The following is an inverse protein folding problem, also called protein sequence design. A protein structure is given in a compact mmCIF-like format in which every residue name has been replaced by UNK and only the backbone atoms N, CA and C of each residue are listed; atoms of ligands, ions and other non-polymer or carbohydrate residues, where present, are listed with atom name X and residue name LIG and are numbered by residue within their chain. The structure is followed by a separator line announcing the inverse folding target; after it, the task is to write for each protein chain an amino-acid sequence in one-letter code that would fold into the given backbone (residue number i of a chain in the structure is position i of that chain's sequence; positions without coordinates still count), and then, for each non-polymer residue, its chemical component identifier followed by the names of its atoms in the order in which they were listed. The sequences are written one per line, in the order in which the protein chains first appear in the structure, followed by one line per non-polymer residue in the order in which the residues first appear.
data_IF_293018215712
#
_entry.id   IF_293018215712
#
_cell.length_a   1.000
_cell.length_b   1.000
_cell.length_c   1.000
_cell.angle_alpha   90.00
_cell.angle_beta   90.00
_cell.angle_gamma   90.00
#
_symmetry.space_group_name_H-M   'P 1'
#
loop_
_entity.id
_entity.type
_entity.pdbx_description
1 polymer ?
#
# COMPACT_ATOMS: atom_id res chain seq x y z
N UNK A 1 -6.97 0.98 -0.25
CA UNK A 1 -6.77 1.35 -1.78
C UNK A 1 -5.79 -0.16 -2.21
N UNK A 2 -5.64 0.08 -3.57
CA UNK A 2 -4.49 -1.24 -4.01
C UNK A 2 -3.06 -1.07 -3.51
N UNK A 3 -3.02 0.06 -3.84
CA UNK A 3 -1.42 0.91 -3.92
C UNK A 3 -1.04 0.90 -2.02
N UNK A 4 -2.10 0.79 -1.25
CA UNK A 4 -1.47 0.85 0.29
C UNK A 4 -1.36 -1.13 0.74
N UNK A 5 -1.93 -1.66 0.55
CA UNK A 5 -1.34 -3.19 0.66
C UNK A 5 0.06 -3.53 -0.41
N UNK A 6 0.41 -2.88 -1.38
CA UNK A 6 2.12 -3.27 -1.69
C UNK A 6 2.64 -2.42 -0.73
N UNK A 7 2.55 -0.78 -0.51
CA UNK A 7 2.98 -0.25 0.54
C UNK A 7 3.15 -0.79 2.18
N UNK A 8 2.72 -1.67 2.74
CA UNK A 8 2.30 -2.29 3.46
C UNK A 8 3.56 -3.26 3.93
N UNK A 9 3.01 -4.29 2.63
CA UNK A 9 4.07 -5.23 2.53
C UNK A 9 5.72 -5.00 2.79
N UNK A 10 6.04 -3.76 1.82
CA UNK A 10 7.16 -3.46 1.83
C UNK A 10 7.81 -2.52 3.11
N UNK A 11 7.05 -1.75 3.63
CA UNK A 11 7.42 -0.68 4.93
C UNK A 11 7.65 -1.71 6.36
N UNK A 12 7.18 -3.04 5.93
CA UNK A 12 7.24 -4.21 7.64
C UNK A 12 8.32 -4.65 7.41
N UNK A 13 9.55 -4.79 6.15
CA UNK A 13 10.53 -5.43 5.84
C UNK A 13 11.69 -4.69 6.41
N UNK A 14 11.92 -3.78 6.97
CA UNK A 14 13.10 -2.78 7.68
C UNK A 14 12.83 -3.23 8.86
N UNK A 15 11.73 -3.17 9.45
CA UNK A 15 11.92 -3.45 10.85
C UNK A 15 11.63 -5.02 11.14
N UNK A 16 11.53 -6.18 10.55
CA UNK A 16 11.89 -7.25 10.46
C UNK A 16 13.44 -7.04 10.62
N UNK A 17 14.52 -6.67 9.96
CA UNK A 17 15.51 -6.51 9.91
C UNK A 17 15.89 -6.23 11.45
N UNK A 18 15.98 -5.33 11.33
CA UNK A 18 16.31 -4.09 12.90
C UNK A 18 16.06 -4.92 14.02
N UNK A 19 14.62 -5.46 14.49
CA UNK A 19 14.34 -6.94 15.08
C UNK A 19 15.77 -7.97 15.15
N UNK A 20 15.58 -8.45 14.02
CA UNK A 20 16.77 -9.52 14.00
C UNK A 20 17.97 -8.88 14.45
N UNK A 21 18.86 -7.74 14.19
CA UNK A 21 19.94 -6.89 14.37
C UNK A 21 19.57 -6.50 16.25
N UNK A 22 18.98 -6.05 16.69
CA UNK A 22 18.71 -5.95 18.21
C UNK A 22 19.20 -7.34 18.85
N UNK A 23 18.12 -8.27 18.21
CA UNK A 23 18.39 -9.69 18.59
C UNK A 23 19.22 -10.10 19.00
N UNK A 24 20.69 -10.07 17.84
CA UNK A 24 21.50 -10.63 17.88
C UNK A 24 21.40 -12.06 16.92
N UNK A 25 20.20 -11.69 16.05
CA UNK A 25 20.24 -13.58 15.28
C UNK A 25 20.10 -12.85 13.69
N UNK A 26 20.79 -11.54 13.31
CA UNK A 26 21.57 -11.78 12.05
C UNK A 26 22.81 -12.77 11.96
N UNK A 27 22.58 -13.23 10.80
CA UNK A 27 23.91 -13.75 10.17
C UNK A 27 25.25 -13.06 10.58
N UNK A 28 26.52 -13.22 10.93
CA UNK A 28 27.76 -12.48 10.70
C UNK A 28 28.02 -11.78 9.33
N UNK A 29 27.20 -12.31 8.27
CA UNK A 29 27.85 -11.95 6.90
C UNK A 29 26.97 -10.73 6.36
N UNK A 30 25.86 -10.67 6.78
CA UNK A 30 24.65 -9.40 6.75
C UNK A 30 25.64 -8.25 7.40
N UNK A 31 26.00 -8.44 8.95
CA UNK A 31 26.79 -7.58 9.63
C UNK A 31 27.87 -6.76 9.12
N UNK A 32 28.81 -7.67 8.75
CA UNK A 32 30.19 -7.30 7.63
C UNK A 32 29.94 -6.84 6.07
N UNK A 33 28.89 -6.87 5.81
CA UNK A 33 27.93 -6.13 4.69
C UNK A 33 27.75 -5.01 5.05
N UNK A 34 27.08 -4.76 6.22
CA UNK A 34 26.48 -3.75 7.08
C UNK A 34 27.94 -2.85 6.63
N UNK A 35 28.60 -3.06 7.58
CA UNK A 35 30.06 -2.39 8.59
C UNK A 35 31.32 -1.75 6.69
N UNK A 36 31.00 -2.89 6.01
CA UNK A 36 32.09 -2.48 4.58
C UNK A 36 31.51 -1.37 4.05
N UNK A 37 31.46 -0.05 4.53
CA UNK A 37 31.06 1.31 3.51
C UNK A 37 32.43 1.36 2.88
N UNK A 38 32.32 0.88 1.83
CA UNK A 38 33.44 1.31 0.46
C UNK A 38 33.41 0.47 -0.90
N UNK A 39 33.76 -0.91 -0.83
CA UNK A 39 34.21 -1.80 -1.78
C UNK A 39 33.02 -2.30 -2.31
N UNK A 40 32.04 -2.05 -3.57
CA UNK A 40 31.86 -2.52 -4.59
C UNK A 40 31.00 -4.00 -4.51
N UNK A 41 30.75 -4.71 -3.04
CA UNK A 41 30.00 -5.41 -3.82
C UNK A 41 28.46 -5.47 -3.42
N UNK A 42 27.70 -6.22 -4.34
CA UNK A 42 26.72 -5.80 -4.98
C UNK A 42 25.53 -5.99 -3.62
N UNK A 43 25.22 -5.51 -3.08
CA UNK A 43 23.82 -5.67 -1.97
C UNK A 43 23.00 -6.25 -2.53
N UNK A 44 22.32 -6.70 -4.29
CA UNK A 44 21.29 -7.61 -5.12
C UNK A 44 22.12 -8.36 -4.62
N UNK A 45 23.29 -9.42 -4.14
CA UNK A 45 23.52 -10.60 -3.94
C UNK A 45 22.81 -11.28 -2.23
N UNK A 46 22.54 -10.76 -1.67
CA UNK A 46 22.21 -11.58 -0.21
C UNK A 46 20.67 -11.17 0.00
N UNK A 47 20.15 -12.79 -0.45
CA UNK A 47 18.82 -12.16 0.07
C UNK A 47 18.23 -12.66 1.75
N UNK A 48 17.73 -11.83 2.49
CA UNK A 48 17.67 -11.54 3.61
C UNK A 48 16.35 -12.68 4.08
N UNK A 49 16.57 -13.29 4.96
CA UNK A 49 15.38 -13.98 5.43
C UNK A 49 15.00 -14.29 6.86
N UNK A 50 13.93 -13.24 7.47
CA UNK A 50 13.42 -13.61 8.70
C UNK A 50 13.73 -14.42 10.10
N UNK A 51 13.69 -13.95 10.76
CA UNK A 51 13.28 -15.38 12.17
C UNK A 51 12.29 -15.36 12.10
N UNK A 52 11.78 -16.46 12.74
CA UNK A 52 9.90 -16.50 13.33
C UNK A 52 9.25 -15.51 14.86
N UNK A 53 10.61 -15.40 15.33
CA UNK A 53 10.49 -14.55 15.92
C UNK A 53 10.38 -12.90 16.16
N UNK A 54 11.01 -12.57 15.05
CA UNK A 54 10.83 -11.26 14.34
C UNK A 54 9.56 -11.12 13.80
N UNK A 55 9.09 -11.97 12.72
CA UNK A 55 7.80 -12.08 12.16
C UNK A 55 6.53 -12.12 13.25
N UNK A 56 6.48 -13.00 13.83
CA UNK A 56 5.36 -12.35 14.67
C UNK A 56 5.11 -11.23 15.74
N UNK A 57 6.25 -10.95 16.24
CA UNK A 57 6.72 -9.45 16.64
C UNK A 57 6.45 -8.41 15.74
N UNK A 58 6.65 -8.31 15.02
CA UNK A 58 6.66 -7.36 13.99
C UNK A 58 4.97 -7.89 13.67
N UNK A 59 4.15 -8.93 13.17
CA UNK A 59 3.13 -8.95 12.78
C UNK A 59 1.79 -8.48 13.70
N UNK A 60 2.20 -8.56 15.34
CA UNK A 60 1.28 -8.44 16.00
C UNK A 60 1.31 -6.59 16.41
N UNK A 61 2.74 -6.30 16.14
CA UNK A 61 2.31 -4.67 16.21
C UNK A 61 2.24 -4.20 15.17
N UNK A 62 2.14 -4.59 13.78
CA UNK A 62 1.61 -4.26 12.37
C UNK A 62 0.00 -4.02 12.92
N UNK A 63 -0.74 -5.25 13.39
CA UNK A 63 -1.89 -5.40 13.41
C UNK A 63 -2.15 -4.02 14.07
N UNK A 64 -1.78 -4.12 15.60
CA UNK A 64 -1.81 -3.12 16.21
C UNK A 64 -2.05 -1.79 15.68
N UNK A 65 -1.10 -1.20 14.94
CA UNK A 65 -0.93 0.02 14.68
C UNK A 65 -1.60 0.23 13.54
N UNK A 66 -1.91 -0.56 12.25
CA UNK A 66 -2.74 -0.33 11.43
C UNK A 66 -4.00 -0.52 12.36
N UNK A 67 -5.08 -1.31 13.11
CA UNK A 67 -6.05 -1.14 13.57
C UNK A 67 -6.50 0.08 14.36
N UNK A 68 -5.14 0.79 15.12
CA UNK A 68 -5.50 2.05 15.91
C UNK A 68 -5.72 3.32 14.86
N UNK A 69 -4.77 3.04 13.70
CA UNK A 69 -4.63 4.24 12.53
C UNK A 69 -6.31 4.07 11.98
N UNK A 70 -6.81 2.42 11.26
CA UNK A 70 -7.70 2.42 10.69
C UNK A 70 -8.94 2.79 11.89
N UNK A 71 -9.46 2.87 12.64
CA UNK A 71 -10.67 2.79 13.52
C UNK A 71 -9.95 4.04 14.33
N UNK A 72 -9.21 4.71 14.65
CA UNK A 72 -9.25 6.03 16.02
C UNK A 72 -9.02 7.44 14.31
N UNK A 73 -8.13 6.90 13.59
CA UNK A 73 -7.66 8.26 12.69
C UNK A 73 -8.64 8.19 11.08
N UNK A 74 -8.59 7.16 10.50
CA UNK A 74 -9.64 7.18 9.52
C UNK A 74 -11.08 7.56 9.38
N UNK A 75 -11.49 6.07 10.70
CA UNK A 75 -12.83 6.26 11.07
C UNK A 75 -13.21 7.80 11.25
N UNK A 76 -12.90 8.19 12.26
CA UNK A 76 -12.86 10.10 12.81
C UNK A 76 -13.45 10.66 11.71
N UNK A 77 -11.98 11.02 10.69
CA UNK A 77 -11.75 11.79 9.39
C UNK A 77 -12.93 11.90 8.56
N UNK A 78 -13.45 10.32 8.72
CA UNK A 78 -14.49 9.78 7.52
C UNK A 78 -15.91 10.33 8.21
N UNK A 79 -16.08 9.93 9.05
CA UNK A 79 -17.03 10.85 10.15
C UNK A 79 -17.53 12.15 9.96
N UNK A 80 -16.37 12.76 10.25
CA UNK A 80 -16.30 13.84 10.76
C UNK A 80 -16.73 14.60 9.29
N UNK A 81 -16.07 14.24 7.90
CA UNK A 81 -16.30 14.87 6.89
C UNK A 81 -18.01 14.28 5.82
N UNK A 82 -18.45 13.54 6.75
CA UNK A 82 -19.81 12.88 6.59
C UNK A 82 -20.62 13.86 7.44
N UNK A 83 -20.10 14.11 8.51
CA UNK A 83 -21.26 14.59 9.53
C UNK A 83 -21.12 16.24 9.58
N UNK A 84 -20.20 16.74 8.69
CA UNK A 84 -20.25 18.08 8.12
C UNK A 84 -20.89 18.34 7.05
N UNK A 85 -20.85 17.35 6.05
CA UNK A 85 -20.94 17.10 4.66
C UNK A 85 -23.04 17.22 4.89
N UNK A 86 -23.48 16.14 6.17
CA UNK A 86 -25.24 16.60 6.46
C UNK A 86 -25.47 17.57 7.38
N UNK A 87 -25.10 18.16 7.96
CA UNK A 87 -24.73 18.79 8.93
C UNK A 87 -25.15 20.54 8.48
N UNK A 88 -24.18 20.55 7.15
CA UNK A 88 -24.68 22.08 6.58
C UNK A 88 -24.94 21.84 4.98
N UNK A 89 -24.99 20.59 4.67
CA UNK A 89 -25.32 20.37 3.32
C UNK A 89 -26.73 19.77 2.73
N UNK A 90 -26.98 19.23 3.78
CA UNK A 90 -28.27 18.43 3.74
C UNK A 90 -29.52 18.64 2.97
N UNK A 91 -29.73 20.39 3.66
CA UNK A 91 -31.02 20.64 2.85
C UNK A 91 -31.08 21.24 1.29
N UNK A 92 -29.93 21.49 0.90
CA UNK A 92 -29.47 22.14 -0.05
C UNK A 92 -29.85 21.49 -1.41
N UNK A 93 -30.60 21.51 -2.21
CA UNK A 93 -30.51 20.78 -4.03
C UNK A 93 -29.00 21.17 -4.62
N UNK A 94 -28.67 22.17 -4.67
CA UNK A 94 -26.98 22.34 -5.01
C UNK A 94 -25.91 21.40 -4.36
N UNK A 95 -26.49 20.91 -3.33
CA UNK A 95 -25.20 20.19 -2.57
C UNK A 95 -24.64 18.57 -3.39
N UNK A 96 -26.09 18.25 -4.15
CA UNK A 96 -26.17 16.55 -4.67
C UNK A 96 -25.05 16.61 -5.49
N UNK A 97 -24.85 17.95 -6.39
CA UNK A 97 -23.96 17.70 -7.50
C UNK A 97 -22.66 18.79 -6.75
N UNK A 98 -22.46 19.07 -5.88
CA UNK A 98 -21.27 19.92 -5.46
C UNK A 98 -19.61 19.09 -5.63
N UNK A 99 -18.84 19.52 -6.54
CA UNK A 99 -17.99 19.23 -6.54
C UNK A 99 -17.14 19.66 -5.50
N UNK A 100 -15.69 19.81 -5.80
CA UNK A 100 -14.58 20.05 -4.68
C UNK A 100 -14.71 21.81 -4.24
N UNK A 101 -14.84 21.97 -5.32
CA UNK A 101 -15.43 24.09 -4.98
C UNK A 101 -16.62 24.28 -4.41
N UNK A 102 -17.63 23.47 -4.94
CA UNK A 102 -18.75 23.73 -4.56
C UNK A 102 -18.66 23.23 -3.68
N UNK A 103 -18.02 22.58 -2.61
CA UNK A 103 -17.92 22.05 -1.20
C UNK A 103 -17.25 23.00 -0.71
N UNK A 104 -15.98 23.56 -1.02
CA UNK A 104 -15.68 24.69 -0.71
C UNK A 104 -16.40 25.77 -0.32
N UNK A 105 -17.09 26.60 -1.40
CA UNK A 105 -17.75 27.66 -1.49
C UNK A 105 -18.98 27.39 -0.52
N UNK A 106 -19.77 26.06 -0.65
CA UNK A 106 -20.84 25.90 0.42
C UNK A 106 -20.33 26.34 2.10
N UNK A 107 -19.60 25.09 2.44
CA UNK A 107 -18.38 25.45 3.66
C UNK A 107 -18.07 26.55 4.35
N UNK A 108 -17.83 27.94 3.08
CA UNK A 108 -17.30 29.03 3.33
C UNK A 108 -18.68 29.80 3.81
N UNK A 109 -19.59 30.04 2.97
CA UNK A 109 -21.10 30.83 3.06
C UNK A 109 -21.92 29.89 4.35
N UNK A 110 -22.42 28.34 4.46
CA UNK A 110 -22.65 27.75 5.59
C UNK A 110 -22.00 28.04 7.48
N UNK A 111 -21.06 28.17 7.13
CA UNK A 111 -20.39 28.10 8.44
C UNK A 111 -19.21 29.32 8.40
N UNK A 112 -18.08 29.60 7.95
CA UNK A 112 -17.33 30.75 7.73
C UNK A 112 -16.85 30.90 6.97
N UNK A 113 -15.99 32.04 6.13
CA UNK A 113 -14.80 31.63 5.10
C UNK A 113 -13.38 31.27 5.31
N UNK A 114 -13.48 31.35 6.65
CA UNK A 114 -12.17 30.85 7.39
C UNK A 114 -12.04 28.92 7.44
N UNK A 115 -13.37 28.38 7.36
CA UNK A 115 -13.62 26.94 7.10
C UNK A 115 -13.25 26.72 6.15
N UNK A 116 -13.67 27.66 4.64
CA UNK A 116 -12.98 27.27 3.38
C UNK A 116 -12.03 27.48 3.48
N UNK A 117 -11.34 28.23 3.89
CA UNK A 117 -9.70 28.25 3.82
C UNK A 117 -8.93 27.20 4.55
N UNK A 118 -9.26 26.48 5.74
CA UNK A 118 -8.98 25.26 6.28
C UNK A 118 -9.32 24.30 5.57
N UNK A 119 -10.18 24.05 4.60
CA UNK A 119 -10.69 23.14 3.67
C UNK A 119 -9.93 23.35 2.81
N UNK A 120 -9.54 24.07 2.35
CA UNK A 120 -8.71 24.48 0.88
C UNK A 120 -7.26 23.92 0.98
N UNK A 121 -6.65 24.04 2.43
CA UNK A 121 -5.32 24.05 2.06
C UNK A 121 -5.32 22.35 2.90
N UNK A 122 -6.68 21.88 3.83
CA UNK A 122 -6.09 20.40 4.02
C UNK A 122 -6.10 19.13 2.37
N UNK A 123 -7.22 19.93 1.79
CA UNK A 123 -7.07 19.29 0.41
C UNK A 123 -5.30 19.16 -0.18
N UNK A 124 -4.89 20.40 0.12
CA UNK A 124 -3.66 20.65 -0.74
C UNK A 124 -2.42 19.80 0.22
N UNK A 125 -2.39 19.79 1.14
CA UNK A 125 -2.02 19.05 2.45
C UNK A 125 -1.69 17.42 1.72
N UNK A 126 -3.33 17.08 1.71
CA UNK A 126 -3.63 15.72 1.11
C UNK A 126 -2.99 15.24 -0.03
N UNK A 127 -3.20 16.08 -0.78
CA UNK A 127 -2.44 16.19 -2.25
C UNK A 127 -1.23 15.33 -2.14
N UNK A 128 -0.38 16.48 -1.41
CA UNK A 128 1.03 16.26 -1.22
C UNK A 128 1.53 14.99 -0.59
N UNK A 129 0.89 14.67 0.33
CA UNK A 129 0.87 13.26 1.02
C UNK A 129 0.38 12.23 0.23
N UNK A 130 -0.49 12.16 -0.73
CA UNK A 130 -1.00 11.24 -1.38
C UNK A 130 0.43 11.14 -2.63
N UNK A 131 0.96 11.99 -2.68
CA UNK A 131 2.17 12.21 -3.67
C UNK A 131 3.15 11.11 -3.73
N UNK A 132 3.61 11.40 -2.19
CA UNK A 132 4.64 10.54 -1.27
C UNK A 132 4.34 8.98 -1.76
N UNK A 133 3.22 8.96 -0.82
CA UNK A 133 2.84 7.53 -0.42
C UNK A 133 2.66 6.83 -2.31
N UNK A 134 2.06 7.71 -3.48
CA UNK A 134 1.81 7.07 -4.65
C UNK A 134 3.18 6.89 -5.44
N UNK A 135 4.37 7.58 -4.59
CA UNK A 135 6.03 7.29 -5.09
C UNK A 135 6.87 6.31 -4.84
N UNK A 136 6.71 5.56 -3.47
CA UNK A 136 7.08 4.53 -2.67
C UNK A 136 6.35 3.40 -3.02
N UNK A 137 4.64 3.33 -3.54
CA UNK A 137 4.48 2.24 -3.51
C UNK A 137 4.43 1.47 -4.93
N UNK A 138 4.15 2.63 -6.13
CA UNK A 138 4.96 2.79 -7.20
C UNK A 138 6.55 1.68 -7.52
N UNK A 139 7.16 2.35 -6.48
CA UNK A 139 8.78 2.19 -6.47
C UNK A 139 8.29 0.11 -5.67
N UNK A 140 7.56 -0.30 -5.66
CA UNK A 140 7.34 -1.22 -4.70
C UNK A 140 6.94 -2.28 -6.13
N UNK A 141 6.00 -1.89 -6.84
CA UNK A 141 5.22 -2.24 -7.96
C UNK A 141 6.01 -2.86 -9.14
N UNK A 142 6.90 -1.57 -9.44
CA UNK A 142 8.17 -1.49 -10.59
C UNK A 142 8.85 -2.39 -10.41
N UNK A 143 9.40 -2.27 -9.00
CA UNK A 143 10.72 -3.57 -8.27
C UNK A 143 10.47 -4.38 -8.26
N UNK A 144 9.32 -4.85 -7.85
CA UNK A 144 8.72 -6.11 -7.58
C UNK A 144 8.21 -7.13 -8.74
N UNK A 145 7.13 -6.21 -9.45
CA UNK A 145 6.68 -6.98 -10.63
C UNK A 145 7.09 -6.45 -12.45
N UNK A 146 7.94 -5.58 -11.91
CA UNK A 146 8.43 -4.93 -13.77
C UNK A 146 10.11 -5.44 -13.84
N UNK A 147 10.41 -5.94 -12.45
CA UNK A 147 11.76 -5.72 -12.47
C UNK A 147 12.78 -4.09 -12.19
N UNK A 148 11.94 -3.04 -13.10
CA UNK A 148 12.31 -2.18 -13.44
C UNK A 148 13.25 -0.92 -12.14
N UNK A 149 13.96 -0.88 -12.00
CA UNK A 149 15.16 -0.05 -11.26
C UNK A 149 15.64 1.21 -12.08
N UNK A 150 14.28 1.97 -11.92
CA UNK A 150 14.83 3.72 -11.71
C UNK A 150 15.22 4.30 -10.76
N UNK A 151 15.95 5.88 -11.04
CA UNK A 151 16.22 6.17 -9.92
C UNK A 151 15.05 7.17 -9.18
N UNK A 152 14.95 7.36 -8.09
CA UNK A 152 13.85 7.92 -7.14
C UNK A 152 13.07 9.11 -7.69
N UNK A 153 14.23 10.72 -8.08
CA UNK A 153 13.30 11.44 -8.52
C UNK A 153 12.78 11.21 -10.17
N UNK A 154 13.81 10.56 -10.82
CA UNK A 154 12.87 10.19 -12.26
C UNK A 154 11.87 9.30 -12.67
N UNK A 155 11.75 8.33 -11.00
CA UNK A 155 10.60 7.93 -11.00
C UNK A 155 9.00 8.64 -10.99
N UNK A 156 9.26 9.15 -9.71
CA UNK A 156 8.51 10.56 -9.46
C UNK A 156 8.29 11.35 -10.26
N UNK A 157 9.17 11.87 -11.49
CA UNK A 157 8.70 12.92 -12.30
C UNK A 157 8.01 12.02 -13.21
N UNK A 158 8.36 11.51 -13.76
CA UNK A 158 7.37 10.60 -14.95
C UNK A 158 5.85 10.05 -14.20
N UNK A 159 5.81 9.39 -13.25
CA UNK A 159 4.33 9.25 -12.81
C UNK A 159 4.18 10.33 -12.69
N UNK A 160 4.42 11.42 -11.73
CA UNK A 160 3.68 12.84 -12.09
C UNK A 160 3.34 13.34 -13.20
N UNK A 161 3.90 13.27 -13.99
CA UNK A 161 3.86 13.79 -15.78
C UNK A 161 2.53 13.07 -16.39
N UNK A 162 2.62 11.53 -16.12
CA UNK A 162 1.43 10.85 -16.54
C UNK A 162 0.35 11.12 -16.07
N UNK A 163 0.28 11.57 -14.92
CA UNK A 163 -0.85 12.02 -13.94
C UNK A 163 -1.62 13.61 -14.39
N UNK A 164 -0.18 14.24 -13.99
CA UNK A 164 -0.76 15.95 -14.35
C UNK A 164 -1.12 15.89 -15.88
N UNK A 165 -0.24 16.10 -16.91
CA UNK A 165 -0.70 16.29 -18.11
C UNK A 165 -2.28 16.01 -18.75
N UNK A 166 -2.77 14.75 -18.16
CA UNK A 166 -4.28 14.39 -18.92
C UNK A 166 -5.00 15.42 -17.94
N UNK A 167 -4.75 15.49 -16.67
CA UNK A 167 -5.46 16.20 -15.73
C UNK A 167 -5.54 18.62 -16.59
N UNK A 168 -4.20 18.45 -17.01
CA UNK A 168 -4.22 19.76 -17.41
C UNK A 168 -5.14 19.98 -18.92
N UNK A 169 -4.76 19.05 -19.59
CA UNK A 169 -5.47 19.11 -20.64
C UNK A 169 -6.66 19.00 -20.66
N UNK A 170 -8.10 18.35 -19.91
CA UNK A 170 -8.79 18.36 -19.27
C UNK A 170 -9.41 19.44 -18.93
N UNK A 171 -8.60 19.96 -17.79
CA UNK A 171 -8.88 21.21 -17.58
C UNK A 171 -8.44 22.67 -18.39
N UNK A 172 -8.33 22.43 -18.83
CA UNK A 172 -7.86 24.23 -20.46
C UNK A 172 -9.12 23.25 -21.39
N UNK A 173 -9.51 22.32 -21.47
CA UNK A 173 -10.63 21.64 -22.69
C UNK A 173 -11.72 22.02 -22.27
N UNK A 174 -12.03 21.28 -21.34
CA UNK A 174 -13.37 21.30 -20.55
C UNK A 174 -13.77 21.79 -19.18
N UNK A 175 -12.49 22.35 -18.38
CA UNK A 175 -12.50 22.97 -17.38
C UNK A 175 -13.18 22.41 -15.97
N UNK A 176 -14.12 22.72 -15.27
CA UNK A 176 -14.31 21.90 -14.17
C UNK A 176 -15.02 21.05 -13.80
N UNK A 177 -15.83 20.84 -15.06
CA UNK A 177 -16.70 19.58 -15.15
C UNK A 177 -16.55 18.33 -15.39
N UNK A 178 -15.11 18.63 -16.61
CA UNK A 178 -14.48 17.52 -17.14
C UNK A 178 -13.25 17.01 -16.41
N UNK A 179 -12.65 17.74 -15.06
CA UNK A 179 -11.90 17.60 -13.97
C UNK A 179 -13.01 17.04 -12.96
N UNK A 180 -13.92 17.15 -12.79
CA UNK A 180 -14.99 16.00 -11.54
C UNK A 180 -15.18 15.08 -12.18
N UNK A 181 -15.95 14.73 -13.05
CA UNK A 181 -15.24 13.30 -13.88
C UNK A 181 -14.45 12.87 -14.62
N UNK A 182 -13.39 13.34 -14.67
CA UNK A 182 -12.13 12.67 -14.45
C UNK A 182 -11.60 11.97 -12.89
N UNK A 183 -12.12 12.71 -11.92
CA UNK A 183 -12.03 12.54 -10.79
C UNK A 183 -12.80 11.06 -10.23
N UNK A 184 -14.02 11.09 -10.70
CA UNK A 184 -15.19 10.09 -10.39
C UNK A 184 -14.29 9.12 -11.45
N UNK A 185 -14.13 8.98 -12.62
CA UNK A 185 -13.49 8.04 -13.76
C UNK A 185 -12.72 7.16 -13.04
N UNK A 186 -11.67 8.13 -12.02
CA UNK A 186 -10.48 7.57 -11.27
C UNK A 186 -11.05 6.22 -9.93
N UNK A 187 -11.88 6.96 -9.63
CA UNK A 187 -12.21 5.81 -8.34
C UNK A 187 -12.96 5.13 -8.99
N UNK A 188 -13.37 4.87 -10.34
CA UNK A 188 -14.33 3.67 -10.67
C UNK A 188 -13.25 2.58 -11.65
N UNK A 189 -12.20 3.40 -11.96
CA UNK A 189 -10.59 2.70 -12.12
C UNK A 189 -10.23 1.82 -10.94
N UNK A 190 -10.16 2.57 -10.13
CA UNK A 190 -9.65 2.28 -8.49
C UNK A 190 -10.28 1.00 -8.34
N UNK A 191 -12.17 1.14 -8.24
CA UNK A 191 -12.51 -0.36 -7.72
C UNK A 191 -12.19 -1.19 -8.89
N UNK A 192 -12.58 -0.90 -10.41
CA UNK A 192 -12.13 -2.76 -11.28
C UNK A 192 -10.81 -2.80 -10.75
N UNK A 193 -9.64 -1.97 -10.82
CA UNK A 193 -8.13 -2.84 -10.05
C UNK A 193 -8.50 -3.41 -8.73
N UNK A 194 -9.23 -3.24 -7.84
CA UNK A 194 -9.33 -4.03 -6.39
C UNK A 194 -9.48 -5.31 -6.27
N UNK A 195 -10.11 -5.82 -7.00
CA UNK A 195 -10.54 -7.20 -6.45
C UNK A 195 -9.28 -8.14 -7.37
N UNK A 196 -9.34 -7.73 -8.78
CA UNK A 196 -7.64 -8.39 -9.00
C UNK A 196 -6.34 -8.27 -8.90
N UNK A 197 -6.23 -7.46 -7.69
CA UNK A 197 -5.09 -7.46 -6.68
C UNK A 197 -5.55 -8.31 -5.18
N UNK A 198 -6.28 -8.28 -4.99
CA UNK A 198 -6.60 -8.47 -3.64
C UNK A 198 -7.26 -10.30 -3.68
N UNK A 199 -7.71 -10.86 -4.71
CA UNK A 199 -7.74 -12.28 -5.58
C UNK A 199 -6.27 -12.96 -5.02
N UNK A 200 -5.68 -12.95 -5.92
CA UNK A 200 -3.84 -13.50 -5.67
C UNK A 200 -3.86 -13.15 -3.87
N UNK A 201 -3.71 -12.21 -3.36
CA UNK A 201 -3.08 -12.08 -2.21
C UNK A 201 -3.90 -12.61 -1.30
N UNK A 202 -5.16 -13.26 -0.87
CA UNK A 202 -6.30 -13.73 -0.27
C UNK A 202 -5.49 -15.37 -0.87
N UNK A 203 -5.67 -15.53 -2.00
CA UNK A 203 -5.20 -17.25 -2.57
C UNK A 203 -3.68 -17.44 -1.91
N UNK A 204 -3.09 -16.52 -1.99
CA UNK A 204 -1.45 -16.40 -1.53
C UNK A 204 -1.43 -16.70 0.45
N UNK A 205 -2.13 -15.68 0.60
CA UNK A 205 -2.30 -15.79 2.21
C UNK A 205 -2.92 -16.72 2.63
N UNK A 206 -3.87 -18.01 1.91
CA UNK A 206 -4.43 -19.04 2.59
C UNK A 206 -3.63 -20.53 2.59
N UNK A 207 -2.34 -20.35 1.27
CA UNK A 207 -1.80 -21.00 0.60
C UNK A 207 -0.64 -20.85 1.98
N UNK A 208 -0.50 -22.81 2.67
CA UNK A 208 0.33 -23.74 3.06
C UNK A 208 1.64 -23.98 2.23
N UNK A 209 1.77 -24.08 1.29
CA UNK A 209 2.91 -23.77 0.03
C UNK A 209 3.60 -22.78 -0.14
N UNK A 210 3.34 -21.03 0.11
CA UNK A 210 3.94 -19.92 0.88
C UNK A 210 3.99 -19.30 1.52
N UNK A 211 3.00 -19.35 2.79
CA UNK A 211 2.92 -19.37 3.87
C UNK A 211 3.69 -19.67 4.74
N UNK A 212 4.92 -20.71 4.33
CA UNK A 212 6.06 -21.32 5.65
C UNK A 212 6.99 -20.46 6.12
N UNK A 213 7.77 -20.83 7.18
CA UNK A 213 8.41 -20.32 7.58
C UNK A 213 9.31 -21.56 8.30
N UNK A 214 10.57 -21.47 8.04
CA UNK A 214 11.39 -22.25 8.47
C UNK A 214 12.04 -22.10 9.87
N UNK A 215 12.27 -22.57 10.71
CA UNK A 215 12.37 -22.19 11.96
C UNK A 215 14.29 -22.18 12.24
N UNK A 216 14.23 -21.33 13.36
CA UNK A 216 15.75 -20.93 13.56
C UNK A 216 15.97 -19.54 13.43
N UNK A 217 17.20 -19.18 13.70
CA UNK A 217 17.40 -17.80 13.43
C UNK A 217 17.65 -17.30 12.13
N UNK A 218 17.52 -15.74 11.69
CA UNK A 218 17.19 -15.29 10.74
C UNK A 218 18.54 -15.73 9.16
N UNK A 219 18.45 -15.81 8.45
CA UNK A 219 19.48 -16.28 7.03
C UNK A 219 19.91 -15.80 6.19
N UNK A 220 20.60 -16.02 5.53
CA UNK A 220 20.39 -15.08 3.64
C UNK A 220 20.53 -16.16 2.96
N UNK A 221 20.38 -16.28 1.77
CA UNK A 221 20.26 -16.94 0.44
C UNK A 221 21.10 -15.72 -0.41
N UNK A 222 22.41 -16.52 -0.98
CA UNK A 222 23.11 -15.66 -2.08
C UNK A 222 22.56 -16.06 -3.02
N UNK A 223 22.50 -15.38 -4.10
CA UNK A 223 21.96 -15.25 -5.65
C UNK A 223 23.00 -16.03 -6.15
N UNK A 224 22.23 -17.46 -6.94
CA UNK A 224 23.24 -18.49 -7.50
C UNK A 224 24.09 -18.35 -8.88
N UNK A 225 24.59 -17.31 -8.97
CA UNK A 225 25.46 -16.73 -10.05
C UNK A 225 27.06 -16.98 -9.64
N UNK A 226 27.29 -17.34 -8.40
CA UNK A 226 28.68 -17.72 -7.87
C UNK A 226 28.88 -19.40 -7.18
N UNK A 227 28.09 -20.09 -7.63
CA UNK A 227 27.85 -21.42 -7.07
C UNK A 227 29.16 -22.57 -8.33
N UNK A 228 29.49 -21.69 -9.32
CA UNK A 228 31.10 -22.30 -9.70
C UNK A 228 32.52 -21.87 -9.27
N UNK A 229 32.19 -21.08 -8.15
CA UNK A 229 33.45 -20.52 -7.98
C UNK A 229 33.40 -20.40 -6.41
N UNK A 230 32.54 -20.89 -5.42
CA UNK A 230 33.22 -20.64 -4.23
C UNK A 230 32.25 -22.01 -3.79
N UNK A 231 32.58 -23.21 -2.94
CA UNK A 231 31.80 -24.13 -2.03
C UNK A 231 31.19 -24.31 -0.75
N UNK A 232 31.41 -22.40 -0.64
CA UNK A 232 30.35 -22.52 0.50
C UNK A 232 29.06 -22.23 0.60
N UNK A 233 28.33 -22.95 0.20
CA UNK A 233 26.99 -23.23 0.84
C UNK A 233 27.23 -22.08 2.29
N UNK A 234 26.64 -21.17 2.72
CA UNK A 234 26.26 -20.71 4.19
C UNK A 234 25.01 -20.71 4.24
N UNK A 235 24.76 -22.20 4.53
CA UNK A 235 23.43 -22.43 5.44
C UNK A 235 23.71 -22.58 6.83
N UNK A 236 23.05 -21.31 7.10
CA UNK A 236 22.79 -20.69 8.67
C UNK A 236 22.54 -21.84 9.33
N UNK A 237 23.52 -22.31 10.14
CA UNK A 237 22.82 -23.67 11.04
C UNK A 237 21.48 -23.71 10.84
N UNK A 238 21.09 -24.82 10.53
CA UNK A 238 19.88 -25.55 10.44
C UNK A 238 19.75 -26.06 11.44
N UNK A 239 19.07 -25.60 12.41
CA UNK A 239 18.87 -26.84 14.02
C UNK A 239 18.04 -27.46 13.54
N UNK A 240 18.62 -29.10 13.18
CA UNK A 240 17.76 -30.45 12.47
C UNK A 240 17.10 -31.00 13.53
N UNK A 241 15.76 -30.60 13.58
CA UNK A 241 15.00 -31.09 14.30
C UNK A 241 13.56 -29.98 14.53
N UNK A 242 13.41 -29.32 14.21
CA UNK A 242 12.48 -28.46 13.95
C UNK A 242 11.08 -28.35 12.74
N UNK A 243 9.94 -28.74 12.62
CA UNK A 243 9.06 -28.57 11.71
C UNK A 243 8.95 -27.74 11.32
N UNK A 244 8.27 -27.40 9.97
CA UNK A 244 8.14 -26.19 8.89
C UNK A 244 7.14 -25.49 9.83
N UNK A 245 6.96 -24.28 10.07
CA UNK A 245 5.87 -24.13 10.57
C UNK A 245 5.16 -23.21 9.66
N UNK A 246 3.99 -23.17 9.42
CA UNK A 246 2.22 -22.60 9.11
C UNK A 246 2.32 -21.81 9.43
N UNK A 247 2.41 -20.46 8.47
CA UNK A 247 1.72 -19.16 8.86
C UNK A 247 0.45 -18.79 8.25
N UNK A 248 0.29 -20.09 7.27
CA UNK A 248 -0.98 -19.55 6.59
C UNK A 248 -2.57 -19.07 7.19
N UNK A 249 -3.44 -18.07 6.61
CA UNK A 249 -4.47 -17.57 7.73
C UNK A 249 -5.34 -18.75 8.11
N UNK A 250 -5.87 -18.99 9.18
CA UNK A 250 -7.20 -19.70 9.18
C UNK A 250 -8.06 -20.26 8.48
N UNK A 251 -9.09 -20.79 8.47
CA UNK A 251 -10.04 -21.25 7.87
C UNK A 251 -11.18 -20.63 7.54
N UNK A 252 -11.61 -19.83 8.53
CA UNK A 252 -12.54 -18.68 9.21
C UNK A 252 -12.06 -16.86 8.35
N UNK A 253 -10.84 -17.03 8.41
CA UNK A 253 -10.00 -15.22 8.29
C UNK A 253 -10.17 -15.75 6.14
N UNK A 254 -10.16 -17.24 5.84
CA UNK A 254 -10.31 -17.52 4.22
C UNK A 254 -11.43 -17.06 3.83
N UNK A 255 -12.82 -17.54 4.69
CA UNK A 255 -14.02 -17.27 4.50
C UNK A 255 -14.43 -15.83 4.42
N UNK A 256 -14.04 -15.06 5.40
CA UNK A 256 -14.40 -13.67 5.45
C UNK A 256 -13.97 -12.74 4.56
N UNK A 257 -12.72 -13.45 4.32
CA UNK A 257 -11.83 -12.45 2.89
C UNK A 257 -12.47 -12.68 1.74
N UNK A 258 -12.83 -13.71 1.87
CA UNK A 258 -13.80 -14.24 0.46
C UNK A 258 -15.17 -13.75 0.21
N UNK A 259 -15.43 -13.83 1.35
CA UNK A 259 -17.29 -12.92 1.44
C UNK A 259 -17.05 -11.60 0.81
N UNK A 260 -15.85 -11.15 1.65
CA UNK A 260 -15.57 -9.27 1.08
C UNK A 260 -15.37 -9.12 0.05
N UNK A 261 -14.19 -10.28 -0.46
CA UNK A 261 -13.86 -10.16 -2.44
C UNK A 261 -15.02 -10.18 -2.77
N UNK A 262 -16.12 -11.26 -2.81
CA UNK A 262 -16.88 -11.33 -3.20
C UNK A 262 -18.22 -10.31 -3.44
N UNK A 263 -18.37 -9.98 -2.15
CA UNK A 263 -19.28 -8.32 -2.03
C UNK A 263 -18.52 -7.44 -3.18
N UNK A 264 -17.36 -6.59 -2.96
CA UNK A 264 -16.64 -5.65 -3.61
C UNK A 264 -16.94 -6.38 -5.19
N UNK A 265 -16.47 -7.20 -5.47
CA UNK A 265 -16.57 -7.96 -6.98
C UNK A 265 -17.88 -7.81 -7.68
N UNK A 266 -19.37 -8.18 -6.53
CA UNK A 266 -20.71 -7.85 -7.22
C UNK A 266 -20.86 -6.95 -7.24
N UNK A 267 -20.67 -5.25 -6.20
CA UNK A 267 -20.75 -3.94 -5.77
C UNK A 267 -20.11 -3.75 -7.10
N UNK A 268 -18.75 -4.13 -7.49
CA UNK A 268 -18.30 -3.30 -8.41
C UNK A 268 -18.98 -3.53 -10.04
N UNK A 269 -19.37 -4.79 -10.45
CA UNK A 269 -19.18 -5.35 -11.20
C UNK A 269 -21.31 -4.30 -11.58
N UNK A 270 -21.94 -4.55 -10.62
CA UNK A 270 -23.00 -3.90 -10.53
C UNK A 270 -22.83 -2.10 -11.08
N UNK A 271 -21.91 -1.45 -10.35
CA UNK A 271 -21.90 -0.05 -10.95
C UNK A 271 -21.24 -0.10 -11.76
N UNK A 272 -20.22 -0.66 -12.75
CA UNK A 272 -20.04 -0.94 -13.90
C UNK A 272 -21.32 -1.07 -14.83
N UNK A 273 -22.01 -1.81 -14.89
CA UNK A 273 -23.33 -1.94 -15.37
C UNK A 273 -24.24 -0.91 -15.47
N UNK A 274 -24.16 -0.21 -14.27
CA UNK A 274 -25.01 0.91 -14.13
C UNK A 274 -24.60 1.95 -15.10
N UNK A 275 -23.36 2.16 -14.70
CA UNK A 275 -22.37 3.07 -15.61
C UNK A 275 -22.46 3.05 -16.92
N UNK A 276 -22.51 1.93 -17.44
CA UNK A 276 -22.82 1.59 -18.91
C UNK A 276 -24.42 1.95 -19.21
N UNK A 277 -25.23 1.51 -18.55
CA UNK A 277 -26.47 2.23 -18.51
C UNK A 277 -26.76 3.17 -18.51
N UNK A 278 -26.17 4.28 -18.14
CA UNK A 278 -25.85 5.49 -18.25
C UNK A 278 -26.58 6.47 -17.21
N UNK A 279 -26.67 5.64 -15.75
CA UNK A 279 -27.00 5.94 -14.72
C UNK A 279 -25.94 6.36 -14.18
#
# INVERSE_FOLDING_TARGET
MPHSLYLGSGIVQPRLREYDAKSKLLPPELLSASSSVSEGVDKDKLHYIPSIRAIRHSLKISIAELTVSLFSFALFVNSAILIVAGASLYKNKDALEADIFGIHALLSKSISPAVGTIFALALLLSGISAGVICTIAGQMVSEGALNWKLRPWLRRLVTRSISIVPSIVIAAAVGRQGLNATLNASQVVLSIVLPFITAPLIYFTCLNKYMTVQPGSARCLARNEDIFRNNRLVVGAADQGESIIKMANSWYIAVIAGMVWLFITVMNVANLVLLGQGA
#
